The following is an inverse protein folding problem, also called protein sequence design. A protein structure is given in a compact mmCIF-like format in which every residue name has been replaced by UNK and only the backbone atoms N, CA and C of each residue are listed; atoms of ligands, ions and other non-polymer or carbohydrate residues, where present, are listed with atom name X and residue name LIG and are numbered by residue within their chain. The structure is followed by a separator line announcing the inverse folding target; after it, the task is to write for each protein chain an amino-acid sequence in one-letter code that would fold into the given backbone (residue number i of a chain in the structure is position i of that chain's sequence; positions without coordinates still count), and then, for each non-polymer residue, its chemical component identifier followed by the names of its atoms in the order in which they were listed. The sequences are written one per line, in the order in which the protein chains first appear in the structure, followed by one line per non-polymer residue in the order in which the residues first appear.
data_IF_854824911881
#
_entry.id   IF_854824911881
#
_cell.length_a   1.000
_cell.length_b   1.000
_cell.length_c   1.000
_cell.angle_alpha   90.00
_cell.angle_beta   90.00
_cell.angle_gamma   90.00
#
_symmetry.space_group_name_H-M   'P 1'
#
loop_
_entity.id
_entity.type
_entity.pdbx_description
1 polymer ?
#
# COMPACT_ATOMS: atom_id res chain seq x y z
N UNK A 1 30.09 -27.55 -45.54
CA UNK A 1 30.70 -26.03 -45.17
C UNK A 1 29.27 -24.87 -45.84
N UNK A 2 28.45 -24.72 -44.63
CA UNK A 2 28.16 -24.02 -43.23
C UNK A 2 26.61 -23.96 -43.20
N UNK A 3 26.57 -24.00 -41.77
CA UNK A 3 25.45 -23.48 -40.79
C UNK A 3 25.87 -22.38 -40.21
N UNK A 4 24.77 -21.32 -39.61
CA UNK A 4 23.59 -21.18 -39.41
C UNK A 4 23.13 -19.48 -39.47
N UNK A 5 22.15 -18.92 -40.13
CA UNK A 5 21.19 -17.83 -39.68
C UNK A 5 19.99 -17.88 -38.40
N UNK A 6 20.69 -17.41 -37.53
CA UNK A 6 19.70 -16.98 -36.10
C UNK A 6 18.64 -16.18 -36.99
N UNK A 7 17.25 -16.58 -36.69
CA UNK A 7 16.33 -15.52 -36.44
C UNK A 7 16.62 -14.32 -35.13
N UNK A 8 16.54 -13.25 -35.05
CA UNK A 8 17.25 -12.18 -34.29
C UNK A 8 15.88 -11.29 -34.45
N UNK A 9 14.77 -11.28 -33.60
CA UNK A 9 13.72 -10.47 -33.55
C UNK A 9 14.55 -8.75 -33.53
N UNK A 10 13.32 -8.20 -34.37
CA UNK A 10 13.72 -7.04 -34.80
C UNK A 10 12.20 -6.53 -34.39
N UNK A 11 11.96 -5.91 -32.56
CA UNK A 11 11.11 -4.90 -32.44
C UNK A 11 11.14 -3.91 -32.99
N UNK A 12 10.11 -3.47 -34.07
CA UNK A 12 10.28 -2.73 -35.14
C UNK A 12 10.38 -1.26 -34.37
N UNK A 13 11.70 -0.85 -34.77
CA UNK A 13 12.10 0.66 -34.53
C UNK A 13 11.46 1.60 -34.17
N UNK A 14 9.93 1.72 -35.11
CA UNK A 14 8.72 2.74 -34.58
C UNK A 14 8.06 2.40 -32.71
N UNK A 15 7.89 1.19 -32.68
CA UNK A 15 7.19 0.66 -31.14
C UNK A 15 8.60 1.06 -29.97
N UNK A 16 9.54 0.47 -30.06
CA UNK A 16 10.78 1.37 -29.09
C UNK A 16 10.67 2.66 -28.95
N UNK A 17 10.61 3.09 -29.85
CA UNK A 17 10.68 4.80 -30.39
C UNK A 17 9.76 5.60 -30.35
N UNK A 18 8.09 5.37 -29.52
CA UNK A 18 7.23 5.34 -29.47
C UNK A 18 7.43 5.20 -27.31
N UNK A 19 7.90 3.95 -27.14
CA UNK A 19 7.72 3.38 -25.65
C UNK A 19 8.88 4.80 -25.18
N UNK A 20 10.13 4.43 -26.16
CA UNK A 20 11.22 5.79 -25.65
C UNK A 20 10.92 7.14 -25.19
N UNK A 21 10.10 7.23 -25.74
CA UNK A 21 9.22 8.96 -25.81
C UNK A 21 8.36 8.67 -24.56
N UNK A 22 7.30 7.83 -24.24
CA UNK A 22 6.37 7.63 -22.78
C UNK A 22 7.17 7.41 -21.82
N UNK A 23 8.13 6.60 -21.28
CA UNK A 23 9.00 6.69 -20.53
C UNK A 23 9.09 8.55 -19.73
N UNK A 24 10.42 9.08 -20.91
CA UNK A 24 10.78 10.16 -20.21
C UNK A 24 9.74 11.70 -19.90
N UNK A 25 8.18 11.40 -20.72
CA UNK A 25 7.25 12.06 -20.28
C UNK A 25 6.59 11.31 -18.79
N UNK A 26 6.59 10.09 -18.35
CA UNK A 26 6.41 9.97 -17.26
C UNK A 26 7.33 10.48 -16.11
N UNK A 27 8.70 10.63 -16.27
CA UNK A 27 9.26 10.72 -15.68
C UNK A 27 9.81 12.49 -15.72
N UNK A 28 9.11 13.47 -16.55
CA UNK A 28 9.51 14.38 -16.86
C UNK A 28 7.70 15.49 -15.41
N UNK A 29 6.61 14.70 -15.85
CA UNK A 29 5.81 14.43 -15.42
C UNK A 29 5.75 14.29 -13.42
N UNK A 30 6.93 13.42 -13.19
CA UNK A 30 7.24 12.78 -11.74
C UNK A 30 8.04 13.86 -11.25
N UNK A 31 8.87 14.59 -12.05
CA UNK A 31 9.67 15.51 -11.88
C UNK A 31 9.11 17.08 -11.59
N UNK A 32 8.14 17.23 -12.32
CA UNK A 32 6.73 18.08 -12.21
C UNK A 32 6.25 18.20 -10.94
N UNK A 33 6.03 17.06 -10.26
CA UNK A 33 5.22 16.95 -9.22
C UNK A 33 6.23 16.85 -8.19
N UNK A 34 7.41 16.69 -8.27
CA UNK A 34 8.82 16.74 -7.05
C UNK A 34 9.00 18.23 -7.12
N UNK A 35 9.05 19.37 -7.60
CA UNK A 35 9.63 20.66 -7.83
C UNK A 35 8.23 21.36 -7.33
N UNK A 36 6.97 20.78 -7.66
CA UNK A 36 5.86 21.82 -6.84
C UNK A 36 6.28 21.10 -5.44
N UNK A 37 6.65 19.70 -4.99
CA UNK A 37 6.47 19.57 -3.51
C UNK A 37 7.92 19.96 -2.61
N UNK A 38 8.66 20.43 -3.55
CA UNK A 38 9.59 21.22 -2.94
C UNK A 38 9.24 22.75 -2.57
N UNK A 39 8.75 23.21 -3.53
CA UNK A 39 8.33 24.58 -3.70
C UNK A 39 7.27 24.69 -2.41
N UNK A 40 5.87 23.87 -2.27
CA UNK A 40 5.42 23.89 -0.86
C UNK A 40 6.08 23.84 0.36
N UNK A 41 7.48 23.08 0.52
CA UNK A 41 8.28 22.75 1.10
C UNK A 41 8.97 23.92 1.87
N UNK A 42 8.91 24.72 0.62
CA UNK A 42 10.06 26.08 1.05
C UNK A 42 9.06 27.13 1.51
N UNK A 43 7.84 27.26 1.33
CA UNK A 43 7.04 27.96 2.02
C UNK A 43 7.29 28.32 3.01
N UNK A 44 7.53 29.73 4.32
CA UNK A 44 8.09 29.23 5.20
C UNK A 44 6.62 29.50 6.03
N UNK A 45 6.53 28.43 6.81
CA UNK A 45 5.29 27.97 7.64
C UNK A 45 4.20 29.29 8.63
N UNK A 46 4.48 30.35 8.26
CA UNK A 46 3.70 31.74 8.36
C UNK A 46 2.08 31.94 7.99
N UNK A 47 1.50 30.50 8.47
CA UNK A 47 0.39 30.34 8.03
C UNK A 47 -0.50 29.37 9.26
N UNK A 48 0.44 29.39 10.48
CA UNK A 48 0.22 28.48 11.60
C UNK A 48 1.14 28.86 12.68
N UNK A 49 0.86 30.52 13.12
CA UNK A 49 1.26 30.90 14.80
C UNK A 49 0.97 32.55 14.38
N UNK A 50 -0.01 32.33 15.32
CA UNK A 50 -0.49 33.54 16.72
C UNK A 50 -1.91 33.85 17.06
N UNK A 51 -2.23 33.33 17.99
CA UNK A 51 -2.75 33.83 19.34
C UNK A 51 -1.76 33.75 20.30
N UNK A 52 -1.25 33.86 20.62
CA UNK A 52 -0.55 35.22 21.42
C UNK A 52 -1.09 34.79 23.31
N UNK A 53 0.50 34.42 23.97
CA UNK A 53 0.37 34.35 25.10
C UNK A 53 1.18 35.41 25.26
N UNK A 54 0.85 36.69 25.92
CA UNK A 54 0.77 37.98 26.94
C UNK A 54 -0.21 38.00 28.06
N UNK A 55 0.10 37.55 29.12
CA UNK A 55 -0.18 38.96 30.26
C UNK A 55 0.73 38.22 31.88
N UNK A 56 1.52 38.57 31.98
CA UNK A 56 2.01 38.44 33.18
C UNK A 56 1.80 39.94 33.90
N UNK A 57 2.04 39.83 35.35
CA UNK A 57 1.78 41.15 36.60
C UNK A 57 0.71 41.78 36.46
N UNK A 58 -0.56 42.15 37.17
CA UNK A 58 0.23 42.66 39.11
C UNK A 58 -1.34 42.27 39.73
N UNK A 59 -0.50 41.88 41.26
CA UNK A 59 -0.78 42.39 42.85
C UNK A 59 -0.69 41.32 43.62
N UNK A 60 -0.55 41.52 44.58
CA UNK A 60 0.00 40.74 46.14
C UNK A 60 -1.62 41.32 46.82
N UNK A 61 -1.90 40.64 47.80
CA UNK A 61 -2.11 40.72 48.80
C UNK A 61 -3.34 39.62 49.88
N UNK A 62 -2.90 39.65 51.04
CA UNK A 62 -3.53 38.96 52.35
C UNK A 62 -5.00 38.43 52.47
N UNK A 63 -5.50 37.25 52.41
CA UNK A 63 -5.81 36.98 54.03
C UNK A 63 -5.77 35.79 54.38
N UNK A 64 -5.73 35.53 55.67
CA UNK A 64 -5.18 34.53 56.84
C UNK A 64 -6.78 33.62 57.18
N UNK A 65 -6.52 32.34 56.87
CA UNK A 65 -7.64 31.96 57.09
C UNK A 65 -7.53 30.44 57.96
N UNK A 66 -6.62 29.61 59.26
CA UNK A 66 -7.01 28.92 59.61
C UNK A 66 -8.14 28.16 59.81
N UNK A 67 -8.55 27.11 59.47
CA UNK A 67 -9.12 25.94 60.23
C UNK A 67 -8.83 24.47 60.11
N UNK A 68 -9.20 24.04 61.69
CA UNK A 68 -8.28 22.92 61.81
C UNK A 68 -9.48 21.63 61.20
N UNK A 69 -8.89 20.32 61.62
CA UNK A 69 -9.55 18.75 61.94
C UNK A 69 -10.89 18.13 60.39
N UNK A 70 -10.41 17.05 60.45
CA UNK A 70 -10.23 15.79 60.82
C UNK A 70 -9.44 14.86 60.21
N UNK A 71 -9.09 14.14 60.74
CA UNK A 71 -8.26 12.77 59.72
C UNK A 71 -9.55 11.73 60.47
N UNK A 72 -9.79 10.41 59.10
CA UNK A 72 -10.09 9.06 59.74
C UNK A 72 -8.51 8.19 59.67
N UNK A 73 -8.52 7.29 60.67
CA UNK A 73 -7.85 6.44 60.60
C UNK A 73 -8.43 5.17 60.23
N UNK A 74 -7.77 4.85 59.61
CA UNK A 74 -8.26 3.11 59.40
C UNK A 74 -7.28 2.51 58.36
N UNK A 75 -6.96 1.58 60.00
CA UNK A 75 -5.76 0.42 59.74
C UNK A 75 -6.39 -0.74 58.56
N UNK A 76 -5.66 -1.10 57.63
CA UNK A 76 -5.24 -1.88 56.65
C UNK A 76 -4.40 -2.12 56.06
N UNK A 77 -3.39 -2.84 56.63
CA UNK A 77 -1.91 -3.39 56.49
C UNK A 77 -2.27 -4.12 55.22
N UNK A 78 -2.57 -3.57 53.81
CA UNK A 78 -2.30 -4.28 52.65
C UNK A 78 -0.63 -3.97 52.58
N UNK A 79 0.13 -4.21 53.20
CA UNK A 79 1.71 -4.49 52.45
C UNK A 79 1.95 -4.11 50.59
N UNK A 80 0.88 -2.63 50.20
CA UNK A 80 1.57 -2.68 48.82
C UNK A 80 2.45 -3.18 49.06
N UNK A 81 3.20 -4.40 48.36
CA UNK A 81 4.85 -4.35 47.56
C UNK A 81 5.42 -3.16 47.37
N UNK A 82 6.65 -3.06 47.16
CA UNK A 82 7.31 -2.17 46.62
C UNK A 82 7.05 -2.22 45.12
N UNK A 83 6.28 -1.35 44.35
CA UNK A 83 6.25 -0.89 43.39
C UNK A 83 7.73 -0.53 42.98
N UNK A 84 8.39 -1.16 42.53
CA UNK A 84 9.55 -1.18 41.87
C UNK A 84 9.66 0.06 41.14
N UNK A 85 9.82 1.43 41.45
CA UNK A 85 9.50 2.25 41.15
C UNK A 85 10.22 2.52 39.61
N UNK A 86 11.81 2.23 39.55
CA UNK A 86 12.76 1.68 38.15
C UNK A 86 11.78 1.09 37.54
N UNK A 87 11.11 -0.11 37.47
CA UNK A 87 10.54 -0.54 36.49
C UNK A 87 9.25 0.35 36.09
N UNK A 88 8.37 1.02 36.88
CA UNK A 88 7.47 1.95 36.39
C UNK A 88 8.05 3.05 35.49
N UNK A 89 9.26 3.64 35.89
CA UNK A 89 9.67 4.34 35.24
C UNK A 89 10.36 4.05 33.61
N UNK A 90 10.97 3.36 33.60
CA UNK A 90 11.33 2.71 32.52
C UNK A 90 10.44 2.23 31.67
N UNK A 91 9.27 1.83 32.15
CA UNK A 91 8.08 1.16 31.44
C UNK A 91 7.26 2.67 30.73
N UNK A 92 7.28 3.79 31.53
CA UNK A 92 6.45 5.26 30.99
C UNK A 92 7.57 5.60 29.63
N UNK A 93 8.98 5.56 30.55
CA UNK A 93 10.01 6.16 29.40
C UNK A 93 9.92 5.36 27.94
N UNK A 94 10.21 4.01 28.12
CA UNK A 94 9.88 3.03 26.68
C UNK A 94 8.44 3.35 26.07
N UNK A 95 7.36 3.48 26.78
CA UNK A 95 6.04 4.18 26.41
C UNK A 95 5.76 5.44 25.52
N UNK A 96 6.68 6.12 25.80
CA UNK A 96 6.40 7.26 25.25
C UNK A 96 7.33 7.53 24.29
N UNK A 97 8.79 7.05 24.14
CA UNK A 97 9.45 6.81 23.31
C UNK A 97 9.00 6.18 22.09
N UNK A 98 8.06 4.91 21.96
CA UNK A 98 7.43 4.42 21.18
C UNK A 98 6.42 5.68 20.47
N UNK A 99 5.81 6.32 21.37
CA UNK A 99 4.75 7.12 20.76
C UNK A 99 5.70 8.69 20.02
N UNK A 100 6.39 8.51 20.86
CA UNK A 100 7.16 10.04 19.73
C UNK A 100 7.64 9.38 18.59
N UNK A 101 8.46 8.32 18.47
CA UNK A 101 8.94 7.46 17.26
C UNK A 101 7.90 7.23 15.95
N UNK A 102 6.47 6.61 16.98
CA UNK A 102 5.44 6.91 16.05
C UNK A 102 4.41 8.60 15.16
N UNK A 103 4.61 9.47 15.89
CA UNK A 103 4.52 10.61 15.96
C UNK A 103 6.20 11.00 14.99
N UNK A 104 6.98 10.70 14.78
CA UNK A 104 7.83 11.02 13.67
C UNK A 104 8.11 10.31 12.86
N UNK A 105 7.25 9.13 12.60
CA UNK A 105 7.31 8.15 11.84
C UNK A 105 8.38 7.71 11.36
N UNK A 106 9.28 7.64 12.65
CA UNK A 106 10.80 6.77 12.61
C UNK A 106 9.86 4.85 12.93
N UNK A 107 9.78 4.57 11.69
CA UNK A 107 9.63 3.05 12.06
C UNK A 107 10.09 1.64 11.97
N UNK A 108 11.43 2.26 11.79
CA UNK A 108 12.42 1.49 12.35
C UNK A 108 12.69 1.47 13.65
N UNK A 109 12.80 2.58 14.44
CA UNK A 109 13.18 2.96 15.79
C UNK A 109 11.55 2.53 16.52
N UNK A 110 10.56 2.89 16.33
CA UNK A 110 9.05 2.09 16.54
C UNK A 110 9.28 0.94 16.59
N UNK A 111 9.69 0.26 16.08
CA UNK A 111 9.46 -1.11 15.61
C UNK A 111 10.50 -1.94 16.72
N UNK A 112 11.68 -1.10 16.67
CA UNK A 112 12.85 -1.71 17.15
C UNK A 112 12.31 -1.77 19.43
N UNK A 113 12.25 -0.36 19.70
CA UNK A 113 11.46 -0.32 20.78
C UNK A 113 10.44 -1.14 21.44
N UNK A 114 9.62 -1.24 20.32
CA UNK A 114 8.40 -2.27 20.56
C UNK A 114 8.64 -3.48 20.92
N UNK A 115 10.18 -4.43 20.21
CA UNK A 115 10.40 -5.75 20.15
C UNK A 115 11.00 -5.43 21.65
N UNK A 116 11.76 -4.57 21.64
CA UNK A 116 12.62 -4.46 23.11
C UNK A 116 11.55 -4.42 24.56
N UNK A 117 10.48 -4.00 24.06
CA UNK A 117 9.74 -3.54 25.44
C UNK A 117 8.88 -5.22 25.30
N UNK A 118 8.57 -5.95 24.70
CA UNK A 118 8.11 -7.68 24.39
C UNK A 118 8.67 -8.38 25.27
N UNK A 119 10.33 -7.81 25.16
CA UNK A 119 11.20 -8.81 25.70
C UNK A 119 11.32 -8.97 27.35
N UNK A 120 11.22 -7.59 27.55
CA UNK A 120 10.90 -7.29 29.23
C UNK A 120 9.48 -7.62 29.50
N UNK A 121 8.41 -7.96 28.70
CA UNK A 121 6.87 -7.64 29.33
C UNK A 121 6.91 -9.44 30.01
N UNK A 122 7.62 -10.41 30.00
CA UNK A 122 7.74 -11.29 31.20
C UNK A 122 7.85 -10.86 32.47
N UNK A 123 8.80 -10.07 32.92
CA UNK A 123 9.43 -9.52 34.10
C UNK A 123 9.28 -8.19 34.38
N UNK A 124 8.11 -7.43 33.84
CA UNK A 124 7.10 -6.16 33.59
C UNK A 124 5.85 -6.11 33.71
N UNK A 125 4.62 -6.45 34.84
CA UNK A 125 3.31 -6.37 34.27
C UNK A 125 3.05 -5.21 33.45
N UNK A 126 3.76 -3.81 33.78
CA UNK A 126 2.96 -2.51 33.81
C UNK A 126 3.20 -2.50 31.78
N UNK A 127 4.26 -3.05 31.06
CA UNK A 127 4.76 -3.01 30.00
C UNK A 127 3.70 -4.41 29.47
N UNK A 128 3.15 -4.87 29.89
CA UNK A 128 2.62 -6.48 29.44
C UNK A 128 0.85 -5.74 29.00
N UNK A 129 0.78 -4.94 29.65
CA UNK A 129 -0.31 -4.36 29.57
C UNK A 129 -0.48 -2.98 28.47
N UNK A 130 0.77 -2.10 28.23
CA UNK A 130 0.77 -1.12 27.76
C UNK A 130 0.97 -1.30 26.11
N UNK A 131 1.72 -2.20 26.02
CA UNK A 131 2.49 -2.46 24.55
C UNK A 131 1.45 -3.28 23.74
N UNK A 132 0.21 -3.82 23.91
CA UNK A 132 -0.79 -4.69 22.67
C UNK A 132 -1.18 -2.97 22.12
N UNK A 133 -1.79 -1.90 22.76
CA UNK A 133 -2.51 -1.17 21.82
C UNK A 133 -1.29 -0.05 21.13
N UNK A 134 -0.59 0.12 21.77
CA UNK A 134 0.42 1.19 20.92
C UNK A 134 1.44 -0.14 19.93
N UNK A 135 1.54 -1.48 19.82
CA UNK A 135 1.60 -2.05 18.68
C UNK A 135 0.74 -2.19 17.83
N UNK A 136 -0.64 -2.28 18.09
CA UNK A 136 -1.89 -2.00 17.45
C UNK A 136 -1.68 -0.33 16.37
N UNK A 137 -1.66 0.97 17.13
CA UNK A 137 -1.74 2.05 17.04
C UNK A 137 -0.37 2.06 15.61
N UNK A 138 1.00 1.60 15.83
CA UNK A 138 2.37 1.13 15.21
C UNK A 138 1.75 0.44 13.75
N UNK A 139 1.05 -0.57 13.89
CA UNK A 139 0.39 -1.28 12.88
C UNK A 139 -0.39 -1.06 11.63
N UNK A 140 -1.39 0.35 12.25
CA UNK A 140 -2.08 1.23 11.79
C UNK A 140 -1.66 1.70 10.84
N UNK A 141 -1.08 2.80 11.67
CA UNK A 141 0.09 3.81 10.99
C UNK A 141 1.24 3.38 9.79
N UNK A 142 1.63 2.11 10.10
CA UNK A 142 2.47 1.38 8.73
C UNK A 142 1.28 1.12 7.98
N UNK A 143 0.34 0.32 7.64
CA UNK A 143 -0.41 0.25 6.96
C UNK A 143 -0.86 1.55 6.09
N UNK A 144 -1.54 2.29 6.97
CA UNK A 144 -1.76 3.95 6.09
C UNK A 144 -0.54 4.57 5.30
N UNK A 145 0.59 3.93 5.65
CA UNK A 145 2.03 4.95 4.77
C UNK A 145 1.60 3.67 3.84
N UNK A 146 1.61 2.53 3.87
CA UNK A 146 1.59 1.39 2.68
C UNK A 146 0.29 1.84 1.41
N UNK A 147 -0.73 2.31 2.06
CA UNK A 147 -1.83 3.09 0.95
C UNK A 147 -1.51 3.98 0.37
N UNK A 148 -0.37 4.93 0.50
CA UNK A 148 0.30 6.07 0.19
C UNK A 148 0.86 5.96 -1.29
N UNK A 149 -0.18 6.66 -2.23
CA UNK A 149 0.21 6.51 -3.88
C UNK A 149 1.42 7.50 -3.89
N UNK A 150 2.73 7.69 -3.01
CA UNK A 150 3.75 8.46 -3.61
C UNK A 150 4.91 7.28 -2.84
N UNK A 151 4.72 6.11 -2.41
CA UNK A 151 5.18 5.19 -1.80
C UNK A 151 6.31 4.64 -2.93
N UNK A 152 7.41 4.89 -2.48
CA UNK A 152 8.80 3.85 -3.24
C UNK A 152 8.71 2.78 -2.87
N UNK A 153 9.11 1.47 -4.05
CA UNK A 153 9.27 0.41 -4.09
C UNK A 153 9.86 0.02 -3.10
N UNK A 154 10.83 0.71 -2.53
CA UNK A 154 11.78 0.53 -1.23
C UNK A 154 11.22 0.65 -0.26
N UNK A 155 10.09 1.74 -0.21
CA UNK A 155 9.88 2.16 1.47
C UNK A 155 8.73 1.13 1.22
N UNK A 156 8.08 0.87 0.59
CA UNK A 156 6.76 -0.50 0.64
C UNK A 156 7.19 -2.11 1.02
N UNK A 157 8.37 -2.40 0.69
CA UNK A 157 9.08 -3.26 0.87
C UNK A 157 9.74 -3.47 2.56
N UNK A 158 9.92 -2.01 2.93
CA UNK A 158 10.55 -1.67 4.15
C UNK A 158 9.23 -1.90 5.11
N UNK A 159 8.31 -0.85 4.77
CA UNK A 159 6.88 -1.19 5.81
C UNK A 159 6.53 -2.39 5.85
N UNK A 160 6.47 -3.13 4.39
CA UNK A 160 5.96 -4.51 4.80
C UNK A 160 7.16 -5.74 5.49
N UNK A 161 8.41 -5.43 5.51
CA UNK A 161 9.32 -6.22 6.60
C UNK A 161 8.88 -5.84 7.60
N UNK A 162 8.85 -4.15 8.14
CA UNK A 162 8.47 -3.88 9.49
C UNK A 162 7.06 -4.34 9.71
N UNK A 163 5.74 -4.46 9.04
CA UNK A 163 4.92 -5.38 9.57
C UNK A 163 5.12 -6.47 9.34
N UNK A 164 5.94 -7.39 9.13
CA UNK A 164 6.44 -8.52 9.20
C UNK A 164 6.92 -9.11 10.77
N UNK A 165 8.07 -8.50 10.80
CA UNK A 165 8.76 -8.18 12.67
C UNK A 165 7.15 -8.06 13.43
N UNK A 166 6.64 -7.16 13.25
CA UNK A 166 5.67 -7.49 14.19
C UNK A 166 4.32 -8.07 14.28
N UNK A 167 4.67 -9.40 13.96
CA UNK A 167 3.77 -10.89 13.50
C UNK A 167 2.35 -10.33 12.77
N UNK A 168 2.40 -9.22 11.68
CA UNK A 168 1.55 -9.00 11.51
C UNK A 168 1.86 -9.37 9.86
N UNK A 169 2.46 -10.15 9.39
CA UNK A 169 2.49 -11.03 8.11
C UNK A 169 1.68 -11.10 7.19
N UNK A 170 0.44 -11.68 7.67
CA UNK A 170 -0.16 -11.93 6.93
C UNK A 170 -1.72 -11.03 6.51
N UNK A 171 -1.69 -10.23 7.48
CA UNK A 171 -2.16 -8.67 7.50
C UNK A 171 -1.62 -7.93 6.67
N UNK A 172 -0.33 -7.43 6.55
CA UNK A 172 0.43 -6.80 5.96
C UNK A 172 0.39 -7.38 4.14
N UNK A 173 0.21 -8.43 3.90
CA UNK A 173 0.13 -9.61 2.49
C UNK A 173 -1.53 -8.92 2.03
N UNK A 174 -2.44 -9.03 2.77
CA UNK A 174 -3.87 -8.66 2.24
C UNK A 174 -3.64 -7.48 2.13
N UNK A 175 -3.31 -6.36 3.01
CA UNK A 175 -3.54 -4.98 3.41
C UNK A 175 -2.46 -4.90 1.69
N UNK A 176 -1.40 -5.26 1.66
CA UNK A 176 -0.53 -4.62 0.75
C UNK A 176 -1.18 -5.34 -1.18
N UNK A 177 -2.50 -6.28 -1.46
CA UNK A 177 -3.18 -6.78 -2.82
C UNK A 177 -4.55 -5.71 -2.22
N UNK A 178 -4.60 -5.09 -1.89
CA UNK A 178 -6.05 -4.49 -1.30
C UNK A 178 -5.56 -2.71 -1.81
N UNK A 179 -4.02 -2.66 -1.76
CA UNK A 179 -3.81 -1.09 -1.78
C UNK A 179 -3.42 -1.52 -3.26
N UNK A 180 -2.65 -2.47 -3.81
CA UNK A 180 -2.69 -2.73 -5.85
C UNK A 180 -3.80 -2.52 -5.97
N UNK A 181 -4.83 -3.38 -5.81
CA UNK A 181 -6.23 -3.72 -6.00
C UNK A 181 -6.73 -2.22 -6.69
N UNK A 182 -6.99 -1.29 -5.36
CA UNK A 182 -6.95 0.09 -5.55
C UNK A 182 -6.45 0.88 -6.56
N UNK A 183 -5.13 0.87 -6.41
CA UNK A 183 -4.42 1.62 -7.69
C UNK A 183 -4.64 1.60 -9.06
N UNK A 184 -4.84 0.00 -9.25
CA UNK A 184 -5.24 -0.21 -10.32
C UNK A 184 -7.03 -0.29 -10.79
N UNK A 185 -8.06 -0.10 -10.53
CA UNK A 185 -8.84 0.81 -10.01
C UNK A 185 -9.09 2.28 -10.21
N UNK A 186 -8.40 2.73 -9.64
CA UNK A 186 -8.12 4.41 -9.99
C UNK A 186 -7.53 4.91 -11.36
N UNK A 187 -6.70 3.64 -11.79
CA UNK A 187 -6.21 3.71 -13.08
C UNK A 187 -7.33 3.36 -14.38
N UNK A 188 -8.30 2.76 -13.94
CA UNK A 188 -8.74 1.45 -14.90
C UNK A 188 -10.00 3.30 -15.03
N UNK A 189 -10.46 3.97 -13.78
CA UNK A 189 -11.13 4.83 -13.77
C UNK A 189 -10.90 6.20 -14.62
N UNK A 190 -9.22 6.65 -14.32
CA UNK A 190 -9.18 7.39 -15.54
C UNK A 190 -8.94 7.16 -16.38
N UNK A 191 -8.47 6.43 -16.95
CA UNK A 191 -8.50 5.70 -18.40
C UNK A 191 -10.40 5.73 -19.16
N UNK A 192 -11.30 5.48 -18.25
CA UNK A 192 -13.00 5.84 -18.29
C UNK A 192 -13.13 6.99 -18.68
N UNK A 193 -12.77 7.73 -17.69
CA UNK A 193 -13.17 9.28 -18.11
C UNK A 193 -12.17 9.67 -19.80
N UNK A 194 -11.28 9.21 -20.02
CA UNK A 194 -10.50 10.03 -20.51
C UNK A 194 -10.83 9.10 -22.19
N UNK A 195 -11.63 8.10 -21.93
CA UNK A 195 -12.14 7.02 -22.89
C UNK A 195 -12.69 8.74 -24.10
N UNK A 196 -12.09 8.52 -25.32
CA UNK A 196 -12.77 9.42 -26.92
C UNK A 196 -13.59 8.52 -27.65
N UNK A 197 -13.35 7.47 -27.28
CA UNK A 197 -14.79 6.44 -28.60
C UNK A 197 -13.85 5.53 -29.40
N UNK A 198 -12.34 4.98 -29.17
CA UNK A 198 -11.65 3.98 -29.54
C UNK A 198 -11.39 3.23 -28.71
N UNK A 199 -12.31 1.63 -29.52
CA UNK A 199 -12.77 0.48 -28.61
C UNK A 199 -10.99 0.00 -28.65
N UNK A 200 -10.46 0.02 -29.64
CA UNK A 200 -9.08 -0.69 -30.20
C UNK A 200 -8.05 -0.38 -28.77
N UNK A 201 -7.86 1.39 -28.82
CA UNK A 201 -6.86 2.09 -28.18
C UNK A 201 -7.39 1.47 -26.46
N UNK A 202 -8.80 2.09 -26.34
CA UNK A 202 -9.40 1.73 -24.61
C UNK A 202 -8.67 0.32 -24.54
N UNK A 203 -9.21 -1.09 -25.33
CA UNK A 203 -8.59 -2.42 -24.59
C UNK A 203 -7.34 -2.41 -24.73
N UNK A 204 -6.61 -1.97 -25.70
CA UNK A 204 -5.02 -2.18 -25.45
C UNK A 204 -4.32 -1.41 -24.41
N UNK A 205 -4.78 -0.29 -23.91
CA UNK A 205 -4.55 0.66 -22.89
C UNK A 205 -4.81 -0.11 -21.26
N UNK A 206 -6.43 -0.80 -21.35
CA UNK A 206 -6.57 -1.37 -20.12
C UNK A 206 -6.19 -3.00 -20.29
N UNK A 207 -5.71 -3.41 -21.34
CA UNK A 207 -4.52 -4.61 -21.33
C UNK A 207 -3.31 -4.66 -21.11
N UNK A 208 -2.75 -3.74 -20.88
CA UNK A 208 -1.54 -2.83 -20.62
C UNK A 208 -1.42 -2.61 -18.90
N UNK A 209 -2.36 -1.92 -18.77
CA UNK A 209 -2.99 -1.44 -17.36
C UNK A 209 -2.76 -2.80 -16.55
N UNK A 210 -3.48 -4.00 -16.65
CA UNK A 210 -3.97 -5.41 -15.92
C UNK A 210 -2.68 -5.91 -15.89
N UNK A 211 -2.19 -6.21 -16.70
CA UNK A 211 -1.06 -7.21 -17.14
C UNK A 211 0.19 -6.92 -16.17
N UNK A 212 0.88 -5.37 -16.40
CA UNK A 212 2.12 -4.38 -16.01
C UNK A 212 1.60 -4.81 -14.55
N UNK A 213 0.16 -4.07 -14.18
CA UNK A 213 -0.23 -4.36 -12.61
C UNK A 213 0.13 -5.01 -11.64
N UNK A 214 -0.66 -6.80 -12.40
CA UNK A 214 0.08 -7.67 -12.13
C UNK A 214 1.19 -8.09 -12.12
N UNK A 215 2.03 -8.25 -12.34
CA UNK A 215 3.64 -8.27 -13.03
C UNK A 215 4.72 -7.60 -11.90
N UNK A 216 4.17 -6.04 -11.74
CA UNK A 216 4.70 -5.45 -10.63
C UNK A 216 4.25 -5.48 -9.60
N UNK A 217 3.26 -6.14 -9.19
CA UNK A 217 2.77 -6.79 -8.05
C UNK A 217 3.58 -7.47 -7.57
N UNK A 218 3.52 -9.23 -8.55
CA UNK A 218 4.52 -9.79 -8.22
C UNK A 218 5.74 -10.37 -8.04
N UNK A 219 6.84 -8.98 -8.85
CA UNK A 219 7.66 -8.81 -8.36
C UNK A 219 8.24 -8.25 -6.75
N UNK A 220 7.02 -7.48 -6.68
CA UNK A 220 6.84 -6.72 -5.34
C UNK A 220 6.87 -7.83 -3.89
N UNK A 221 5.54 -8.64 -4.32
CA UNK A 221 5.61 -9.93 -3.71
C UNK A 221 6.75 -10.63 -3.20
N UNK A 222 6.94 -11.26 -4.33
CA UNK A 222 8.43 -12.23 -4.70
C UNK A 222 9.29 -11.36 -3.45
N UNK A 223 9.49 -10.43 -3.97
CA UNK A 223 10.57 -9.30 -2.89
C UNK A 223 11.07 -9.24 -1.89
N UNK A 224 9.41 -9.11 -1.38
CA UNK A 224 8.91 -9.24 0.05
C UNK A 224 8.72 -10.32 0.97
N UNK A 225 8.13 -11.06 0.21
CA UNK A 225 7.37 -12.77 0.84
C UNK A 225 8.17 -14.04 0.52
N UNK A 226 9.58 -14.53 0.90
CA UNK A 226 9.60 -15.13 0.72
C UNK A 226 9.13 -17.08 1.16
N UNK A 227 8.74 -16.75 1.76
CA UNK A 227 7.32 -18.02 2.48
C UNK A 227 6.62 -18.51 1.45
N UNK A 228 6.94 -19.95 0.82
CA UNK A 228 5.80 -20.58 0.10
C UNK A 228 4.28 -20.98 0.35
N UNK A 229 3.83 -20.60 1.30
CA UNK A 229 2.41 -20.51 2.09
C UNK A 229 2.17 -19.16 1.27
N UNK A 230 2.53 -17.86 0.96
CA UNK A 230 2.37 -16.73 0.92
C UNK A 230 1.70 -16.59 -0.35
N UNK A 231 2.18 -18.02 -1.64
CA UNK A 231 2.32 -18.00 -3.27
C UNK A 231 0.22 -18.03 -3.71
N UNK A 232 -0.35 -18.89 -2.68
CA UNK A 232 -1.85 -18.77 -2.71
C UNK A 232 -2.26 -17.93 -2.65
N UNK A 233 -2.37 -16.80 -1.87
CA UNK A 233 -2.92 -15.76 -1.92
C UNK A 233 -2.79 -14.61 -3.00
N UNK A 234 -1.21 -14.45 -2.99
CA UNK A 234 -1.10 -13.80 -4.58
C UNK A 234 -1.75 -14.77 -5.99
N UNK A 235 -1.60 -16.26 -6.13
CA UNK A 235 -2.26 -16.18 -7.33
C UNK A 235 -3.76 -16.11 -7.10
N UNK A 236 -4.30 -16.62 -5.76
CA UNK A 236 -5.73 -15.91 -6.06
C UNK A 236 -6.33 -14.46 -6.18
N UNK A 237 -5.68 -13.61 -5.47
CA UNK A 237 -5.72 -12.10 -5.91
C UNK A 237 -4.99 -12.21 -7.63
N UNK A 238 -4.33 -12.38 -8.20
CA UNK A 238 -3.75 -12.67 -9.52
C UNK A 238 -5.10 -12.35 -10.25
N UNK A 239 -5.80 -13.80 -10.18
CA UNK A 239 -6.84 -14.75 -10.96
C UNK A 239 -8.13 -13.47 -10.57
N UNK A 240 -8.08 -12.95 -9.58
CA UNK A 240 -9.35 -11.88 -9.18
C UNK A 240 -9.45 -10.89 -9.77
N UNK A 241 -8.16 -10.75 -10.31
CA UNK A 241 -7.72 -8.97 -11.11
C UNK A 241 -7.56 -9.68 -13.05
N UNK A 242 -7.17 -11.09 -12.80
CA UNK A 242 -8.09 -11.07 -14.62
C UNK A 242 -9.38 -11.56 -14.64
N UNK A 243 -10.03 -12.03 -13.85
CA UNK A 243 -11.17 -11.79 -13.96
C UNK A 243 -11.91 -10.68 -14.20
N UNK A 244 -11.60 -9.68 -12.83
CA UNK A 244 -12.05 -8.29 -13.43
C UNK A 244 -11.57 -7.50 -14.92
N UNK A 245 -11.03 -7.94 -15.57
CA UNK A 245 -10.24 -7.59 -16.61
C UNK A 245 -11.21 -8.28 -18.12
N UNK A 246 -11.52 -9.39 -17.54
CA UNK A 246 -12.51 -10.46 -18.54
C UNK A 246 -13.60 -9.96 -19.02
N UNK A 247 -13.76 -9.07 -17.35
CA UNK A 247 -15.74 -9.02 -17.71
C UNK A 247 -15.35 -7.20 -18.17
N UNK A 248 -14.23 -6.30 -18.42
CA UNK A 248 -14.26 -5.24 -18.74
C UNK A 248 -13.87 -5.47 -20.53
N UNK A 249 -12.98 -6.35 -20.99
CA UNK A 249 -12.97 -6.65 -21.98
C UNK A 249 -14.07 -7.02 -22.62
N UNK A 250 -14.58 -8.08 -22.48
CA UNK A 250 -15.89 -9.22 -22.60
C UNK A 250 -17.11 -7.48 -23.45
N UNK A 251 -17.80 -6.54 -21.95
CA UNK A 251 -18.28 -5.39 -22.50
C UNK A 251 -17.76 -4.89 -23.39
N UNK A 252 -16.83 -4.79 -23.73
CA UNK A 252 -16.43 -3.17 -25.67
C UNK A 252 -15.97 -4.29 -26.63
N UNK A 253 -15.48 -5.69 -26.16
CA UNK A 253 -15.78 -6.41 -27.22
C UNK A 253 -17.15 -7.21 -27.67
N UNK A 254 -18.06 -7.00 -27.24
CA UNK A 254 -19.16 -7.36 -27.49
C UNK A 254 -20.38 -6.36 -27.77
N UNK A 255 -19.47 -4.49 -27.14
CA UNK A 255 -20.47 -3.82 -27.73
C UNK A 255 -21.09 -3.21 -29.26
N UNK A 256 -22.13 -2.86 -29.01
CA UNK A 256 -22.55 -2.85 -30.45
C UNK A 256 -21.77 -1.74 -30.87
N UNK A 257 -20.93 -2.31 -32.57
CA UNK A 257 -20.42 -1.30 -33.34
C UNK A 257 -18.97 -1.10 -33.41
N UNK A 258 -18.53 -2.70 -32.92
CA UNK A 258 -17.05 -2.50 -32.57
C UNK A 258 -16.85 -3.68 -34.44
N UNK A 259 -15.61 -3.36 -35.23
CA UNK A 259 -15.24 -4.04 -35.83
C UNK A 259 -14.48 -4.98 -35.50
N UNK A 260 -15.27 -6.14 -36.14
CA UNK A 260 -14.65 -7.50 -35.90
C UNK A 260 -12.89 -7.96 -35.92
N UNK A 261 -12.26 -7.02 -37.00
CA UNK A 261 -10.72 -6.73 -37.05
C UNK A 261 -10.33 -6.46 -35.75
N UNK A 262 -10.83 -5.68 -35.11
CA UNK A 262 -10.16 -5.11 -33.34
C UNK A 262 -10.86 -6.10 -32.49
N UNK A 263 -11.49 -6.64 -33.08
CA UNK A 263 -11.81 -7.77 -31.25
C UNK A 263 -10.93 -8.76 -31.97
N UNK A 264 -10.73 -9.30 -32.91
CA UNK A 264 -9.16 -10.08 -33.61
C UNK A 264 -7.98 -10.33 -32.99
N UNK A 265 -7.78 -8.39 -33.10
CA UNK A 265 -6.06 -7.68 -33.17
C UNK A 265 -6.53 -8.04 -31.12
N UNK A 266 -7.48 -7.06 -30.81
CA UNK A 266 -7.05 -7.21 -29.33
C UNK A 266 -7.18 -8.52 -28.89
N UNK A 267 -8.13 -9.83 -29.15
CA UNK A 267 -7.81 -11.13 -28.09
C UNK A 267 -5.83 -11.29 -28.88
N UNK A 268 -5.56 -11.47 -29.72
CA UNK A 268 -4.38 -11.60 -29.84
C UNK A 268 -2.86 -10.74 -29.15
N UNK A 269 -3.21 -9.57 -28.81
CA UNK A 269 -2.93 -8.65 -28.05
C UNK A 269 -2.73 -9.21 -26.75
N UNK A 270 -3.61 -9.55 -26.07
CA UNK A 270 -4.40 -10.03 -24.87
C UNK A 270 -3.49 -11.15 -24.80
N UNK A 271 -3.38 -11.93 -25.43
CA UNK A 271 -2.82 -13.85 -25.38
C UNK A 271 -1.16 -12.89 -25.28
N UNK A 272 -0.54 -12.16 -26.08
CA UNK A 272 0.88 -12.03 -26.16
C UNK A 272 0.91 -11.28 -24.94
N UNK A 273 0.46 -10.40 -24.47
CA UNK A 273 0.62 -9.96 -23.15
C UNK A 273 0.83 -10.80 -22.19
N UNK A 274 -0.45 -11.50 -21.89
CA UNK A 274 -0.39 -12.84 -20.79
C UNK A 274 0.70 -13.48 -21.06
N UNK A 275 1.53 -14.09 -22.05
CA UNK A 275 2.37 -14.91 -22.16
C UNK A 275 3.73 -13.83 -21.68
N UNK A 276 3.71 -13.32 -22.33
CA UNK A 276 4.75 -11.86 -22.28
C UNK A 276 5.29 -11.84 -20.46
N UNK A 277 3.85 -10.98 -19.70
CA UNK A 277 4.02 -10.61 -18.30
C UNK A 277 3.92 -11.38 -17.50
N UNK A 278 2.86 -12.76 -17.59
CA UNK A 278 2.74 -13.30 -16.43
C UNK A 278 3.20 -14.71 -16.68
N UNK A 279 3.32 -15.53 -17.74
CA UNK A 279 3.36 -17.14 -17.31
C UNK A 279 5.53 -17.15 -17.48
N UNK A 280 6.06 -15.60 -18.16
CA UNK A 280 7.41 -15.70 -17.57
C UNK A 280 7.85 -15.86 -16.19
N UNK A 281 6.52 -15.94 -15.35
CA UNK A 281 6.43 -15.59 -13.97
C UNK A 281 5.87 -16.98 -12.99
N UNK A 282 5.62 -18.11 -14.16
CA UNK A 282 4.83 -18.92 -13.39
C UNK A 282 3.07 -18.64 -13.23
N UNK A 283 2.43 -17.56 -13.77
CA UNK A 283 0.92 -17.15 -13.98
C UNK A 283 1.07 -17.87 -15.01
N UNK A 284 0.09 -18.47 -14.85
CA UNK A 284 -0.93 -19.04 -16.19
C UNK A 284 -2.45 -19.13 -16.19
N UNK A 285 -2.92 -17.89 -16.75
CA UNK A 285 -4.17 -17.63 -16.80
C UNK A 285 -5.32 -17.64 -17.93
N UNK A 286 -4.25 -18.17 -18.88
CA UNK A 286 -4.85 -18.48 -20.37
C UNK A 286 -6.32 -19.47 -20.54
N UNK A 287 -6.79 -20.41 -19.78
CA UNK A 287 -7.95 -20.78 -19.12
C UNK A 287 -8.99 -20.21 -19.34
N UNK A 288 -8.87 -18.80 -18.39
CA UNK A 288 -9.80 -17.58 -17.63
C UNK A 288 -10.10 -16.91 -19.43
N UNK A 289 -9.00 -16.61 -20.09
CA UNK A 289 -8.71 -15.52 -20.92
C UNK A 289 -9.85 -16.00 -22.07
N UNK A 290 -9.48 -17.71 -22.38
CA UNK A 290 -10.11 -18.20 -23.05
C UNK A 290 -11.48 -18.84 -23.22
N UNK A 291 -11.74 -18.24 -21.79
CA UNK A 291 -13.24 -18.58 -21.71
C UNK A 291 -14.19 -17.18 -21.90
N UNK A 292 -13.70 -16.06 -21.86
CA UNK A 292 -13.69 -14.77 -22.30
C UNK A 292 -14.61 -15.08 -23.46
N UNK A 293 -13.83 -15.76 -24.48
CA UNK A 293 -13.77 -15.25 -25.93
C UNK A 293 -14.97 -16.53 -26.50
N UNK A 294 -15.81 -17.27 -25.20
CA UNK A 294 -17.04 -18.01 -25.56
C UNK A 294 -18.26 -17.17 -25.42
N UNK A 295 -19.00 -16.92 -26.21
CA UNK A 295 -20.30 -16.72 -26.08
C UNK A 295 -21.10 -17.23 -25.74
N UNK A 296 -21.83 -16.47 -24.37
CA UNK A 296 -22.58 -17.27 -23.51
C UNK A 296 -24.04 -17.04 -24.46
N UNK A 297 -24.46 -18.43 -25.07
CA UNK A 297 -25.69 -18.78 -25.57
C UNK A 297 -26.91 -18.23 -25.02
N UNK A 298 -27.05 -17.42 -23.66
CA UNK A 298 -27.89 -16.85 -22.51
C UNK A 298 -27.85 -15.65 -22.94
N UNK A 299 -27.25 -14.78 -23.15
CA UNK A 299 -27.36 -13.28 -23.53
C UNK A 299 -28.19 -13.19 -24.99
N UNK A 300 -27.93 -14.54 -25.95
CA UNK A 300 -28.54 -14.01 -27.18
C UNK A 300 -30.64 -14.40 -26.98
N UNK A 301 -30.94 -15.19 -26.03
CA UNK A 301 -32.54 -15.38 -25.92
C UNK A 301 -33.01 -14.30 -25.21
N UNK A 302 -32.63 -12.58 -24.85
CA UNK A 302 -32.72 -12.06 -24.23
C UNK A 302 -33.15 -10.88 -25.28
N UNK A 303 -32.79 -11.07 -26.87
CA UNK A 303 -32.69 -10.27 -27.72
C UNK A 303 -33.47 -10.56 -29.13
N UNK A 304 -34.63 -11.88 -28.85
CA UNK A 304 -35.56 -12.30 -30.26
C UNK A 304 -36.53 -11.47 -29.65
#
# INVERSE_FOLDING_TARGET
MSNPTTGRLKLDYTEIVRMSKEIPALENEMDGLKELLVDFKALPSSLGANITEQDAELSTDLALGEDELEKPSTTGFLEEAPLDLDSARFARDLTDDITVAIALRDWEKAVELVEEGLGKAATMPLLASALPPLKKQLKTSLLDTLFSPLSRTSSVVQTLTLLNRLGAGAAARSAFLDMRTKVIRELVHKIDITFEGHEGTYIAEISALFFTGIKNTADWYMASFKENEAASLFTTWAKSQIEVYCEIFRKVVYSEGVEPKIVDEAIRDMHIRSRELLEAYGLDFKYLLDKVLVVDNHTLSHME
#
